data_IF_474645214547
#
_entry.id   IF_474645214547
#
_cell.length_a   1.000
_cell.length_b   1.000
_cell.length_c   1.000
_cell.angle_alpha   90.00
_cell.angle_beta   90.00
_cell.angle_gamma   90.00
#
_symmetry.space_group_name_H-M   'P 1'
#
loop_
_entity.id
_entity.type
_entity.pdbx_description
1 polymer ?
#
# COMPACT_ATOMS: atom_id res chain seq x y z
N UNK A 1 14.80 9.44 -13.75
CA UNK A 1 15.63 8.84 -12.87
C UNK A 1 15.20 8.30 -11.54
N UNK A 2 14.82 6.67 -11.34
CA UNK A 2 14.12 6.53 -10.11
C UNK A 2 15.52 5.89 -9.48
N UNK A 3 16.00 6.57 -8.32
CA UNK A 3 16.87 6.47 -7.48
C UNK A 3 16.80 5.04 -6.40
N UNK A 4 17.63 3.89 -6.61
CA UNK A 4 17.47 2.68 -6.27
C UNK A 4 18.10 2.99 -4.69
N UNK A 5 17.12 3.76 -3.35
CA UNK A 5 17.14 3.65 -2.19
C UNK A 5 16.44 2.64 -1.85
N UNK A 6 17.26 1.01 -1.43
CA UNK A 6 16.78 0.15 -0.48
C UNK A 6 18.04 0.24 0.45
N UNK A 7 17.99 1.07 2.01
CA UNK A 7 18.98 2.02 2.49
C UNK A 7 20.31 1.08 2.55
N UNK A 8 21.42 1.61 2.63
CA UNK A 8 22.80 0.47 2.28
C UNK A 8 22.90 0.02 3.95
N UNK A 9 22.77 -1.08 4.54
CA UNK A 9 23.01 -1.32 5.94
C UNK A 9 24.67 -1.73 5.75
N UNK A 10 24.79 -1.03 7.10
CA UNK A 10 26.53 -1.64 7.38
C UNK A 10 26.59 -3.22 6.92
N UNK A 11 28.02 -3.55 6.34
CA UNK A 11 28.09 -5.02 6.59
C UNK A 11 29.19 -5.24 7.76
N UNK A 12 29.12 -4.48 8.20
CA UNK A 12 29.45 -4.72 10.20
C UNK A 12 28.05 -5.29 11.17
N UNK A 13 28.03 -6.15 11.52
CA UNK A 13 27.10 -6.62 12.54
C UNK A 13 27.22 -6.00 13.57
N UNK A 14 25.62 -5.79 13.74
CA UNK A 14 25.63 -5.05 15.58
C UNK A 14 25.72 -6.81 16.14
N UNK A 15 25.75 -6.35 17.44
CA UNK A 15 25.84 -7.66 18.62
C UNK A 15 24.38 -7.57 18.77
N UNK A 16 23.98 -8.93 18.86
CA UNK A 16 22.15 -9.67 18.76
C UNK A 16 21.40 -9.21 19.71
N UNK A 17 22.14 -9.02 20.83
CA UNK A 17 21.24 -8.52 22.06
C UNK A 17 21.23 -7.14 21.95
N UNK A 18 21.94 -6.35 22.20
CA UNK A 18 22.15 -5.22 21.30
C UNK A 18 20.62 -4.77 20.40
N UNK A 19 20.91 -5.41 19.19
CA UNK A 19 20.08 -5.53 17.90
C UNK A 19 18.65 -5.65 18.48
N UNK A 20 18.67 -6.42 19.26
CA UNK A 20 16.98 -7.23 19.62
C UNK A 20 16.63 -5.89 20.60
N UNK A 21 17.22 -5.28 21.56
CA UNK A 21 16.68 -4.29 22.17
C UNK A 21 16.48 -2.93 21.59
N UNK A 22 17.33 -2.85 20.69
CA UNK A 22 17.00 -1.40 19.57
C UNK A 22 15.95 -1.69 18.78
N UNK A 23 15.55 -2.90 18.47
CA UNK A 23 14.33 -3.21 18.03
C UNK A 23 13.19 -3.20 19.00
N UNK A 24 13.01 -3.47 20.52
CA UNK A 24 12.14 -3.15 21.22
C UNK A 24 11.71 -1.65 21.53
N UNK A 25 12.80 -1.16 21.34
CA UNK A 25 12.78 0.31 21.82
C UNK A 25 12.40 0.91 20.90
N UNK A 26 12.44 0.36 19.72
CA UNK A 26 11.69 1.14 18.44
C UNK A 26 10.64 0.90 18.67
N UNK A 27 9.95 -0.36 18.77
CA UNK A 27 8.66 -0.83 18.62
C UNK A 27 7.95 0.11 19.93
N UNK A 28 8.51 0.11 20.80
CA UNK A 28 7.83 0.64 22.39
C UNK A 28 7.86 2.19 22.01
N UNK A 29 8.57 3.04 21.04
CA UNK A 29 8.37 4.59 20.94
C UNK A 29 7.28 4.67 19.75
N UNK A 30 7.44 3.91 19.00
CA UNK A 30 6.09 3.90 17.69
C UNK A 30 5.04 3.79 18.27
N UNK A 31 4.59 2.60 19.64
CA UNK A 31 3.82 2.79 19.92
C UNK A 31 2.90 3.58 20.39
N UNK A 32 3.87 4.46 21.30
CA UNK A 32 3.53 6.16 22.06
C UNK A 32 3.19 7.50 21.02
N UNK A 33 2.99 6.82 20.00
CA UNK A 33 3.54 8.06 18.53
C UNK A 33 1.94 8.33 18.28
N UNK A 34 0.93 8.78 18.92
CA UNK A 34 -0.74 8.76 18.57
C UNK A 34 -1.02 9.45 17.32
N UNK A 35 -2.13 8.99 16.74
CA UNK A 35 -2.53 9.63 14.94
C UNK A 35 -3.08 11.15 15.42
N UNK A 36 -2.39 11.32 15.83
CA UNK A 36 -2.18 13.42 15.37
C UNK A 36 -1.35 13.82 14.83
N UNK A 37 -1.49 15.31 14.44
CA UNK A 37 -0.26 15.89 13.40
C UNK A 37 1.00 15.54 14.00
N UNK A 38 1.69 15.28 14.96
CA UNK A 38 2.92 14.97 15.41
C UNK A 38 3.38 13.88 15.10
N UNK A 39 2.38 12.77 14.67
CA UNK A 39 3.07 11.57 13.75
C UNK A 39 3.60 11.84 12.53
N UNK A 40 2.77 13.02 11.46
CA UNK A 40 2.84 13.36 10.31
C UNK A 40 4.46 13.97 10.44
N UNK A 41 4.95 14.63 11.65
CA UNK A 41 6.06 15.57 11.64
C UNK A 41 7.20 14.49 11.74
N UNK A 42 7.04 13.94 12.48
CA UNK A 42 7.92 12.89 13.12
C UNK A 42 8.40 11.77 11.95
N UNK A 43 7.59 11.28 11.29
CA UNK A 43 7.70 10.24 10.02
C UNK A 43 8.22 11.45 9.24
N UNK A 44 8.19 12.29 8.77
CA UNK A 44 8.53 13.22 7.83
C UNK A 44 10.26 13.55 8.43
N UNK A 45 10.55 13.87 9.59
CA UNK A 45 11.90 14.65 9.88
C UNK A 45 12.77 13.07 10.13
N UNK A 46 12.12 11.43 10.10
CA UNK A 46 12.68 10.36 10.10
C UNK A 46 12.88 9.50 9.16
N UNK A 47 12.14 9.49 8.06
CA UNK A 47 12.07 8.94 6.97
C UNK A 47 12.23 10.44 5.95
N UNK A 48 13.18 10.16 4.98
CA UNK A 48 13.66 10.23 3.57
C UNK A 48 12.11 10.42 2.79
N UNK A 49 11.95 11.30 1.78
CA UNK A 49 10.89 11.10 0.77
C UNK A 49 10.95 10.03 0.28
N UNK A 50 11.84 9.21 -0.47
CA UNK A 50 11.56 8.19 -0.75
C UNK A 50 11.26 7.08 -0.05
N UNK A 51 11.99 6.82 0.67
CA UNK A 51 11.43 5.67 2.03
C UNK A 51 9.85 6.07 2.41
N UNK A 52 9.30 6.95 3.16
CA UNK A 52 7.71 7.48 3.47
C UNK A 52 7.05 6.98 1.79
N UNK A 53 7.53 7.38 0.72
CA UNK A 53 6.37 6.96 -0.75
C UNK A 53 6.83 5.34 -0.86
N UNK A 54 8.06 4.89 -0.63
CA UNK A 54 8.30 3.02 -0.98
C UNK A 54 7.04 2.68 0.30
N UNK A 55 7.09 3.31 1.49
CA UNK A 55 6.17 2.68 2.97
C UNK A 55 4.88 2.57 2.70
N UNK A 56 4.43 4.20 2.08
CA UNK A 56 3.04 4.24 1.66
C UNK A 56 2.50 3.16 0.92
N UNK A 57 3.11 2.86 -0.11
CA UNK A 57 3.41 2.37 -1.72
C UNK A 57 3.16 0.74 -0.95
N UNK A 58 3.74 0.32 -0.22
CA UNK A 58 4.22 -0.89 0.50
C UNK A 58 2.74 -1.51 0.99
N UNK A 59 2.31 -0.57 2.18
CA UNK A 59 1.07 -0.54 3.20
C UNK A 59 0.06 -0.47 1.89
N UNK A 60 0.10 0.13 1.30
CA UNK A 60 -1.25 0.21 0.04
C UNK A 60 -1.44 -0.77 -1.04
N UNK A 61 -0.51 -1.54 -1.35
CA UNK A 61 -0.18 -2.60 -2.24
C UNK A 61 -0.78 -4.27 -1.25
N UNK A 62 -0.42 -4.05 0.03
CA UNK A 62 -1.10 -5.22 0.76
C UNK A 62 -2.22 -4.89 1.51
N UNK A 63 -2.76 -3.86 1.48
CA UNK A 63 -4.25 -3.55 1.37
C UNK A 63 -5.19 -3.69 0.04
N UNK A 64 -4.40 -3.25 -0.74
CA UNK A 64 -5.25 -3.82 -2.08
C UNK A 64 -4.95 -5.55 -2.44
N UNK A 65 -3.88 -6.00 -2.31
CA UNK A 65 -3.95 -7.42 -1.94
C UNK A 65 -5.27 -8.27 -1.20
N UNK A 66 -5.39 -7.58 0.31
CA UNK A 66 -6.45 -8.15 1.15
C UNK A 66 -7.79 -8.02 0.72
N UNK A 67 -7.79 -6.79 -0.27
CA UNK A 67 -9.15 -6.66 -0.78
C UNK A 67 -9.41 -7.62 -2.23
N UNK A 68 -8.17 -8.21 -2.72
CA UNK A 68 -8.64 -9.21 -3.78
C UNK A 68 -7.89 -8.59 -4.94
N UNK A 69 -7.57 -7.36 -4.85
CA UNK A 69 -7.00 -6.95 -6.12
C UNK A 69 -6.17 -7.70 -7.12
N UNK A 70 -6.46 -7.41 -8.19
CA UNK A 70 -5.30 -7.85 -9.18
C UNK A 70 -3.86 -7.88 -9.34
N UNK A 71 -2.81 -8.14 -9.37
CA UNK A 71 -1.61 -7.59 -9.41
C UNK A 71 -1.29 -7.14 -10.70
N UNK A 72 -1.99 -7.13 -11.40
CA UNK A 72 -1.65 -6.26 -12.77
C UNK A 72 -2.26 -4.44 -12.67
N UNK A 73 -3.54 -4.64 -11.76
CA UNK A 73 -4.40 -3.62 -11.24
C UNK A 73 -3.37 -2.52 -10.65
N UNK A 74 -3.12 -3.71 -9.71
CA UNK A 74 -2.52 -2.87 -8.68
C UNK A 74 -0.59 -2.09 -8.93
N UNK A 75 0.13 -2.83 -10.42
CA UNK A 75 0.63 -2.60 -10.42
C UNK A 75 0.55 -1.26 -11.48
N UNK A 76 -0.39 -1.11 -12.58
CA UNK A 76 -0.62 0.24 -12.61
C UNK A 76 -0.92 0.96 -11.87
N UNK A 77 -1.92 1.09 -10.96
CA UNK A 77 -2.47 1.92 -10.27
C UNK A 77 -1.01 2.89 -9.02
N UNK A 78 -0.66 1.82 -8.69
CA UNK A 78 0.57 2.37 -7.43
C UNK A 78 2.19 2.59 -8.16
N UNK A 79 1.73 2.68 -9.39
CA UNK A 79 3.33 2.97 -10.05
C UNK A 79 4.62 1.76 -9.64
N UNK A 80 4.37 0.70 -9.37
CA UNK A 80 5.28 -0.49 -8.49
C UNK A 80 5.35 -1.65 -9.59
N UNK A 81 6.87 -2.26 -9.62
CA UNK A 81 7.35 -3.11 -9.93
C UNK A 81 6.88 -4.29 -9.66
N UNK A 82 6.52 -5.67 -10.87
CA UNK A 82 6.05 -7.03 -10.14
C UNK A 82 6.34 -7.14 -9.25
N UNK A 83 8.30 -7.24 -9.22
CA UNK A 83 8.89 -7.92 -8.12
C UNK A 83 8.47 -7.33 -6.72
N UNK A 84 8.03 -6.23 -6.55
CA UNK A 84 7.43 -5.17 -5.49
C UNK A 84 6.38 -5.78 -4.89
N UNK A 85 5.19 -6.23 -5.83
CA UNK A 85 3.64 -6.38 -5.42
C UNK A 85 3.84 -8.07 -5.33
N UNK A 86 4.46 -9.17 -5.61
CA UNK A 86 4.65 -9.93 -5.38
C UNK A 86 5.71 -10.38 -3.83
N UNK A 87 6.61 -9.23 -3.85
CA UNK A 87 7.19 -9.38 -2.38
C UNK A 87 6.35 -9.30 -1.72
N UNK A 88 5.28 -8.25 -1.74
CA UNK A 88 4.31 -7.53 -0.47
C UNK A 88 3.36 -8.98 -0.59
N UNK A 89 2.57 -9.39 -1.53
CA UNK A 89 1.45 -10.83 -2.09
C UNK A 89 2.78 -11.66 -0.83
N UNK A 90 3.63 -12.23 -1.33
CA UNK A 90 4.01 -13.24 -0.37
C UNK A 90 4.29 -13.10 1.10
N UNK A 91 4.77 -11.75 1.15
CA UNK A 91 5.05 -11.25 3.03
C UNK A 91 3.26 -11.76 3.32
N UNK A 92 2.17 -10.84 3.09
CA UNK A 92 0.74 -10.77 3.30
C UNK A 92 -0.02 -12.16 3.88
N UNK A 93 0.53 -13.59 2.63
CA UNK A 93 0.05 -14.69 3.00
C UNK A 93 0.92 -15.64 3.60
N UNK A 94 2.39 -15.06 4.28
CA UNK A 94 2.69 -15.66 4.96
C UNK A 94 2.99 -14.77 6.59
N UNK A 95 2.21 -13.58 6.69
CA UNK A 95 2.18 -12.76 7.91
C UNK A 95 1.34 -13.56 9.16
N UNK A 96 1.95 -13.23 9.83
CA UNK A 96 1.86 -13.50 11.18
C UNK A 96 -0.10 -13.40 11.39
N UNK A 97 -1.15 -13.98 12.50
CA UNK A 97 -2.34 -14.06 12.53
C UNK A 97 -2.56 -13.27 12.56
N UNK A 98 -1.94 -12.37 13.71
CA UNK A 98 -3.03 -10.74 14.29
C UNK A 98 -2.18 -10.10 13.36
N UNK A 99 -0.97 -9.77 12.66
CA UNK A 99 -0.78 -8.62 11.31
C UNK A 99 -1.88 -9.61 10.54
N UNK A 100 -2.71 -10.57 9.98
CA UNK A 100 -3.83 -10.64 9.09
C UNK A 100 -4.90 -10.05 9.46
N UNK A 101 -5.15 -10.01 10.66
CA UNK A 101 -6.54 -9.17 11.35
C UNK A 101 -6.18 -7.78 11.16
N UNK A 102 -4.88 -7.46 11.72
CA UNK A 102 -4.81 -5.90 11.33
C UNK A 102 -5.27 -5.31 9.85
N UNK A 103 -4.44 -6.51 8.67
CA UNK A 103 -4.79 -6.16 7.64
C UNK A 103 -5.82 -5.86 7.45
N UNK A 104 -6.80 -6.81 7.58
CA UNK A 104 -8.09 -6.89 7.50
C UNK A 104 -9.15 -6.02 7.63
N UNK A 105 -8.88 -5.35 9.16
CA UNK A 105 -9.50 -4.40 9.92
C UNK A 105 -9.18 -2.73 9.20
N UNK A 106 -7.80 -2.59 8.81
CA UNK A 106 -7.06 -1.54 8.04
C UNK A 106 -8.19 -1.45 6.79
N UNK A 107 -8.42 -2.89 5.90
CA UNK A 107 -8.88 -2.62 4.45
C UNK A 107 -9.96 -2.43 4.46
N UNK A 108 -11.11 -1.90 5.47
CA UNK A 108 -12.49 -2.38 5.68
C UNK A 108 -12.62 -1.23 6.41
N UNK A 109 -11.56 -0.14 6.64
CA UNK A 109 -11.63 1.21 7.60
C UNK A 109 -12.37 2.13 6.21
N UNK A 110 -13.34 2.89 6.29
CA UNK A 110 -13.80 4.26 5.77
C UNK A 110 -12.76 5.29 5.23
N UNK A 111 -11.69 5.57 5.76
CA UNK A 111 -10.42 6.18 5.57
C UNK A 111 -9.83 5.82 4.27
N UNK A 112 -9.63 4.77 3.88
CA UNK A 112 -9.17 3.99 2.67
C UNK A 112 -9.92 3.82 1.75
N UNK A 113 -11.82 4.29 1.19
CA UNK A 113 -12.33 4.34 0.51
C UNK A 113 -12.04 5.49 -0.60
N UNK A 114 -11.98 6.73 0.30
CA UNK A 114 -11.16 7.79 -0.94
C UNK A 114 -10.08 7.35 -1.70
N UNK A 115 -9.30 6.62 -1.05
CA UNK A 115 -8.33 6.13 -1.84
C UNK A 115 -8.39 5.08 -3.16
N UNK A 116 -9.53 4.07 -2.65
CA UNK A 116 -10.12 3.35 -3.46
C UNK A 116 -11.02 3.96 -4.84
N UNK A 117 -11.30 4.53 -4.65
CA UNK A 117 -12.12 5.33 -5.43
C UNK A 117 -11.19 6.28 -6.79
N UNK A 118 -10.22 6.90 -5.80
CA UNK A 118 -9.19 7.21 -6.86
C UNK A 118 -8.21 6.29 -7.42
N UNK A 119 -7.88 4.95 -6.99
CA UNK A 119 -7.11 4.18 -7.59
C UNK A 119 -8.13 3.78 -9.04
N UNK A 120 -9.54 3.57 -8.93
CA UNK A 120 -10.45 2.65 -9.76
C UNK A 120 -10.61 4.35 -10.61
N UNK A 121 -10.56 5.35 -10.19
CA UNK A 121 -10.30 6.57 -11.41
C UNK A 121 -8.96 6.41 -12.38
N UNK A 122 -8.02 6.11 -11.57
CA UNK A 122 -6.82 6.06 -12.61
C UNK A 122 -6.91 4.74 -13.58
N UNK A 123 -7.23 3.58 -12.53
CA UNK A 123 -7.29 2.25 -13.57
C UNK A 123 -8.57 2.65 -14.74
N UNK A 124 -9.53 3.25 -14.91
CA UNK A 124 -10.54 3.22 -15.49
C UNK A 124 -10.05 4.50 -17.20
N UNK A 125 -9.31 4.62 -16.60
CA UNK A 125 -8.62 5.81 -17.65
C UNK A 125 -7.00 5.14 -18.67
N UNK A 126 -6.39 4.30 -18.24
CA UNK A 126 -5.86 2.78 -18.90
C UNK A 126 -6.51 2.70 -19.96
N UNK A 127 -5.90 2.41 -21.10
CA UNK A 127 -6.68 1.84 -22.33
C UNK A 127 -6.73 0.20 -22.36
N UNK A 128 -7.98 -0.36 -22.73
CA UNK A 128 -7.78 -1.83 -22.69
C UNK A 128 -6.66 -2.53 -23.09
N UNK A 129 -6.47 -3.88 -23.02
CA UNK A 129 -4.85 -4.65 -23.22
C UNK A 129 -4.84 -4.69 -24.75
N UNK A 130 -4.26 -4.47 -25.94
CA UNK A 130 -4.47 -5.27 -26.90
C UNK A 130 -4.78 -6.96 -26.95
N UNK A 131 -5.98 -6.67 -27.71
CA UNK A 131 -6.75 -7.91 -28.00
C UNK A 131 -7.65 -8.31 -26.94
N UNK A 132 -8.37 -7.13 -26.57
CA UNK A 132 -8.86 -7.29 -25.32
C UNK A 132 -10.42 -6.24 -26.52
N UNK A 133 -11.60 -7.40 -25.69
CA UNK A 133 -13.01 -6.73 -26.21
C UNK A 133 -13.23 -5.29 -25.76
N UNK A 134 -12.89 -4.54 -26.27
CA UNK A 134 -13.19 -3.25 -26.27
C UNK A 134 -14.54 -2.42 -25.63
N UNK A 135 -15.29 -3.20 -26.58
CA UNK A 135 -16.82 -2.73 -26.19
C UNK A 135 -17.20 -3.16 -24.88
N UNK A 136 -16.89 -4.28 -24.28
CA UNK A 136 -17.26 -4.90 -23.05
C UNK A 136 -16.38 -4.12 -21.94
N UNK A 137 -14.98 -3.74 -22.05
CA UNK A 137 -14.30 -2.88 -21.22
C UNK A 137 -14.68 -1.80 -21.00
N UNK A 138 -15.32 -0.71 -22.02
CA UNK A 138 -15.83 0.25 -22.33
C UNK A 138 -17.32 0.19 -21.50
N UNK A 139 -17.98 -0.72 -21.50
CA UNK A 139 -19.21 -0.90 -20.79
C UNK A 139 -18.85 -1.40 -19.21
N UNK A 140 -17.93 -2.16 -18.68
CA UNK A 140 -17.64 -2.18 -18.21
C UNK A 140 -17.34 -0.86 -17.26
N UNK A 141 -16.47 -0.18 -17.62
CA UNK A 141 -16.34 0.97 -16.90
C UNK A 141 -17.26 2.00 -16.80
N UNK A 142 -17.92 2.03 -17.66
CA UNK A 142 -19.41 2.73 -17.24
C UNK A 142 -19.99 2.56 -15.95
N UNK A 143 -20.33 0.74 -15.79
CA UNK A 143 -21.00 0.70 -14.88
C UNK A 143 -20.00 0.62 -13.72
N UNK A 144 -19.09 0.04 -13.36
CA UNK A 144 -18.11 0.99 -12.57
C UNK A 144 -18.29 2.16 -11.96
N UNK A 145 -18.19 3.13 -12.84
CA UNK A 145 -18.32 4.59 -13.04
C UNK A 145 -19.53 5.14 -12.06
N UNK A 146 -20.67 4.70 -12.82
CA UNK A 146 -22.13 4.71 -12.17
C UNK A 146 -22.24 4.19 -10.82
N UNK A 147 -21.48 2.71 -10.56
CA UNK A 147 -21.56 2.53 -9.20
C UNK A 147 -20.48 3.22 -8.36
N UNK A 148 -19.65 3.85 -8.95
CA UNK A 148 -18.74 4.86 -7.50
C UNK A 148 -19.27 5.97 -7.60
N UNK A 149 -20.09 6.88 -8.37
CA UNK A 149 -20.88 7.68 -8.20
C UNK A 149 -22.19 7.60 -7.24
N UNK A 150 -22.84 6.28 -7.51
CA UNK A 150 -23.83 6.01 -6.49
C UNK A 150 -23.29 5.70 -5.20
N UNK A 151 -22.00 5.19 -4.78
CA UNK A 151 -21.61 5.26 -3.43
C UNK A 151 -21.30 7.06 -2.68
N UNK A 152 -20.83 7.54 -4.04
CA UNK A 152 -19.98 8.35 -3.59
C UNK A 152 -21.22 9.52 -2.52
N UNK A 153 -22.37 9.20 -3.27
CA UNK A 153 -23.73 10.26 -3.13
C UNK A 153 -24.91 9.43 -2.17
N UNK A 154 -24.25 8.28 -1.12
CA UNK A 154 -24.22 7.92 -0.06
C UNK A 154 -23.86 7.99 0.80
N UNK A 155 -22.76 9.23 0.93
CA UNK A 155 -21.66 9.20 2.07
C UNK A 155 -21.75 10.90 2.31
#
# INVERSE_FOLDING_TARGET
MYNKLVVQISKKFLDKELESELFNQLWFSLGKINASTKASDFYTDLLSQTERLMLAKRIATAILITRGQNMTKIRASLNVSFTTVTNVSSWVKNARPETKRLLESISKEKSWEALFDKIDEILDKIPPKRHSDWKEEFKQRRRNSRARYARKSLR
#
